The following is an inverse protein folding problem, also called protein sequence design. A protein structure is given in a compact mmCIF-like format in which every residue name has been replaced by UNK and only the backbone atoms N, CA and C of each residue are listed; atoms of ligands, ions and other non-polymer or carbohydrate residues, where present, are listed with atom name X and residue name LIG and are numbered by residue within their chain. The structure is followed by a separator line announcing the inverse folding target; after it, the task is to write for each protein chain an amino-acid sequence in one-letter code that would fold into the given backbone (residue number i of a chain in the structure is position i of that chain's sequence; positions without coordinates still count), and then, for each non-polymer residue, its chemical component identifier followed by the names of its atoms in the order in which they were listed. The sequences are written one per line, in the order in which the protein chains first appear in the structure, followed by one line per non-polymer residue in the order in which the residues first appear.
data_IF_077987463062
#
_entry.id   IF_077987463062
#
_cell.length_a   1.000
_cell.length_b   1.000
_cell.length_c   1.000
_cell.angle_alpha   90.00
_cell.angle_beta   90.00
_cell.angle_gamma   90.00
#
_symmetry.space_group_name_H-M   'P 1'
#
loop_
_entity.id
_entity.type
_entity.pdbx_description
1 polymer ?
#
# COMPACT_ATOMS: atom_id res chain seq x y z
N UNK A 1 1.43 -10.15 17.86
CA UNK A 1 0.75 -9.86 16.68
C UNK A 1 1.46 -10.97 15.89
N UNK A 2 0.53 -11.54 15.17
CA UNK A 2 0.50 -12.68 14.53
C UNK A 2 0.82 -12.84 13.16
N UNK A 3 1.26 -13.34 12.24
CA UNK A 3 1.72 -13.23 11.22
C UNK A 3 0.46 -13.47 10.68
N UNK A 4 -0.38 -12.99 10.33
CA UNK A 4 -1.42 -12.80 9.52
C UNK A 4 -0.69 -12.14 8.32
N UNK A 5 -0.43 -13.17 7.28
CA UNK A 5 -0.44 -13.03 5.70
C UNK A 5 -1.79 -12.47 5.32
N UNK A 6 -1.40 -10.94 5.12
CA UNK A 6 -3.07 -10.52 4.46
C UNK A 6 -3.16 -10.96 2.85
N UNK A 7 -4.32 -11.27 2.67
CA UNK A 7 -4.36 -12.13 1.58
C UNK A 7 -4.07 -11.43 0.69
N UNK A 8 -4.03 -11.81 -0.51
CA UNK A 8 -3.01 -11.06 -1.83
C UNK A 8 -4.34 -10.36 -2.40
N UNK A 9 -5.56 -10.47 -2.58
CA UNK A 9 -6.78 -9.53 -2.80
C UNK A 9 -6.44 -8.02 -1.83
N UNK A 10 -6.01 -8.27 -0.62
CA UNK A 10 -6.07 -6.66 0.34
C UNK A 10 -4.88 -6.19 -0.21
N UNK A 11 -3.62 -7.17 -0.44
CA UNK A 11 -2.06 -5.97 -1.20
C UNK A 11 -2.96 -5.60 -2.36
N UNK A 12 -3.66 -6.45 -3.02
CA UNK A 12 -3.93 -5.71 -4.26
C UNK A 12 -4.56 -4.46 -4.29
N UNK A 13 -5.46 -4.38 -3.52
CA UNK A 13 -6.48 -3.69 -3.43
C UNK A 13 -5.68 -2.14 -2.64
N UNK A 14 -4.97 -2.29 -2.03
CA UNK A 14 -4.24 -1.35 -1.14
C UNK A 14 -3.08 -0.74 -2.65
N UNK A 15 -2.69 -1.30 -3.39
CA UNK A 15 -2.08 -1.42 -4.22
C UNK A 15 -2.48 -0.30 -5.15
N UNK A 16 -4.12 -1.07 -6.01
CA UNK A 16 -5.16 -0.06 -6.14
C UNK A 16 -5.40 1.19 -5.70
N UNK A 17 -5.59 1.37 -4.51
CA UNK A 17 -5.83 2.44 -3.80
C UNK A 17 -4.15 4.06 -3.68
N UNK A 18 -3.62 3.31 -4.33
CA UNK A 18 -2.13 4.39 -4.53
C UNK A 18 -1.97 4.34 -5.69
N UNK A 19 -2.56 3.78 -6.46
CA UNK A 19 -2.95 4.04 -8.26
C UNK A 19 -3.90 5.19 -8.00
N UNK A 20 -5.09 4.67 -7.74
CA UNK A 20 -5.57 6.29 -7.77
C UNK A 20 -5.24 7.25 -6.82
N UNK A 21 -4.89 7.44 -6.00
CA UNK A 21 -4.28 8.62 -5.79
C UNK A 21 -2.96 9.40 -6.36
N UNK A 22 -2.22 8.36 -7.15
CA UNK A 22 -1.15 8.63 -8.20
C UNK A 22 -1.94 9.42 -9.02
N UNK A 23 -3.13 8.86 -9.86
CA UNK A 23 -3.79 9.61 -10.65
C UNK A 23 -4.45 10.80 -10.64
N UNK A 24 -4.55 11.26 -9.52
CA UNK A 24 -5.19 12.46 -8.50
C UNK A 24 -3.78 13.53 -8.39
N UNK A 25 -2.64 12.73 -8.96
CA UNK A 25 -1.55 13.88 -8.97
C UNK A 25 -0.65 13.55 -7.38
N UNK A 26 -1.04 12.57 -6.68
CA UNK A 26 -0.39 12.66 -5.31
C UNK A 26 0.97 11.90 -5.61
N UNK A 27 1.94 11.93 -4.81
CA UNK A 27 3.20 11.54 -4.96
C UNK A 27 3.18 10.02 -4.12
N UNK A 28 3.88 8.58 -4.94
CA UNK A 28 3.50 7.61 -4.33
C UNK A 28 3.98 7.05 -3.18
N UNK A 29 4.44 8.06 -2.55
CA UNK A 29 5.36 8.17 -1.24
C UNK A 29 4.51 8.58 0.13
N UNK A 30 3.47 9.77 -0.70
CA UNK A 30 2.28 10.69 0.10
C UNK A 30 0.96 9.28 0.68
N UNK A 31 0.68 8.60 -1.02
CA UNK A 31 -0.18 7.99 -0.93
C UNK A 31 -0.16 6.36 -0.09
N UNK A 32 1.14 6.03 -0.05
CA UNK A 32 1.88 4.59 0.49
C UNK A 32 1.55 5.45 2.15
N UNK A 33 2.08 6.38 2.51
CA UNK A 33 1.77 6.78 3.94
C UNK A 33 0.63 6.92 4.49
N UNK A 34 -0.14 7.62 3.37
CA UNK A 34 -2.11 7.65 3.71
C UNK A 34 -2.50 6.17 4.14
N UNK A 35 -2.57 5.36 3.49
CA UNK A 35 -2.75 3.98 3.16
C UNK A 35 -2.46 3.53 4.34
N UNK A 36 -1.31 3.65 5.01
CA UNK A 36 -0.65 2.82 6.12
C UNK A 36 0.12 1.36 6.05
N UNK A 37 0.55 1.26 4.51
CA UNK A 37 1.28 0.43 3.50
C UNK A 37 2.94 0.93 4.09
N UNK A 38 3.40 0.73 5.17
CA UNK A 38 4.18 0.88 5.66
C UNK A 38 5.49 0.26 4.94
N UNK A 39 6.42 0.66 4.55
CA UNK A 39 7.86 0.45 3.32
C UNK A 39 8.32 -0.81 3.87
N UNK A 40 7.87 -2.06 4.62
CA UNK A 40 8.42 -2.85 4.65
C UNK A 40 8.04 -3.76 4.17
N UNK A 41 7.34 -3.90 3.32
CA UNK A 41 7.11 -4.55 2.06
C UNK A 41 7.63 -4.71 1.07
N UNK A 42 8.84 -3.77 1.11
CA UNK A 42 9.68 -3.85 -0.38
C UNK A 42 11.27 -3.89 -0.16
N UNK A 43 11.54 -4.31 1.26
CA UNK A 43 12.97 -4.66 1.82
C UNK A 43 12.63 -5.27 3.16
N UNK A 44 12.63 -6.88 2.70
CA UNK A 44 13.41 -7.70 3.75
C UNK A 44 13.70 -8.99 3.39
#
# INVERSE_FOLDING_TARGET
MGGEREKPEEIVSKLQQVKVLQGQGMTIADAVRQIGVTQQTFYR
#
